data_IF_387255556358
#
_entry.id   IF_387255556358
#
_cell.length_a   1.000
_cell.length_b   1.000
_cell.length_c   1.000
_cell.angle_alpha   90.00
_cell.angle_beta   90.00
_cell.angle_gamma   90.00
#
_symmetry.space_group_name_H-M   'P 1'
#
loop_
_entity.id
_entity.type
_entity.pdbx_description
1 polymer ?
#
# COMPACT_ATOMS: atom_id res chain seq x y z
N UNK A 1 -5.56 14.88 1.02
CA UNK A 1 -5.27 13.45 0.57
C UNK A 1 -5.20 13.68 -0.58
N UNK A 2 -4.14 13.05 -1.50
CA UNK A 2 -3.81 12.81 -2.94
C UNK A 2 -5.22 12.31 -3.76
N UNK A 3 -5.34 12.76 -4.66
CA UNK A 3 -7.00 11.63 -5.05
C UNK A 3 -6.35 10.41 -5.71
N UNK A 4 -4.78 9.66 -6.41
CA UNK A 4 -4.82 8.25 -6.53
C UNK A 4 -4.93 7.50 -5.46
N UNK A 5 -4.62 8.23 -4.35
CA UNK A 5 -4.92 7.53 -2.60
C UNK A 5 -6.30 6.80 -2.06
N UNK A 6 -7.02 8.57 -2.34
CA UNK A 6 -8.46 8.66 -2.11
C UNK A 6 -9.27 7.38 -3.21
N UNK A 7 -9.15 7.64 -4.33
CA UNK A 7 -9.07 6.29 -5.35
C UNK A 7 -9.23 5.45 -5.33
N UNK A 8 -7.64 4.76 -4.61
CA UNK A 8 -7.37 3.27 -4.20
C UNK A 8 -7.74 3.08 -2.86
N UNK A 9 -8.16 3.58 -1.79
CA UNK A 9 -9.09 3.76 -0.65
C UNK A 9 -10.28 3.92 -1.00
N UNK A 10 -11.39 4.04 -1.62
CA UNK A 10 -12.28 4.17 -2.38
C UNK A 10 -12.80 2.87 -3.00
N UNK A 11 -11.80 2.58 -3.67
CA UNK A 11 -11.79 0.84 -4.21
C UNK A 11 -11.90 -0.29 -3.38
N UNK A 12 -10.78 0.13 -2.37
CA UNK A 12 -10.62 -1.06 -1.20
C UNK A 12 -12.14 -1.56 -0.50
N UNK A 13 -12.54 -0.08 -0.15
CA UNK A 13 -14.31 -0.02 0.50
C UNK A 13 -15.49 -0.67 -0.35
N UNK A 14 -15.21 -0.63 -1.76
CA UNK A 14 -15.37 -1.01 -2.67
C UNK A 14 -15.34 -2.54 -2.77
N UNK A 15 -14.47 -3.13 -2.35
CA UNK A 15 -13.86 -4.62 -3.07
C UNK A 15 -14.33 -5.25 -1.09
N UNK A 16 -14.49 -4.66 -0.22
CA UNK A 16 -13.93 -5.01 1.16
C UNK A 16 -15.24 -6.17 1.08
N UNK A 17 -14.65 -7.20 1.72
CA UNK A 17 -15.52 -8.64 2.57
C UNK A 17 -15.21 -8.50 3.95
N UNK A 18 -16.13 -8.60 4.91
CA UNK A 18 -16.16 -8.63 6.56
C UNK A 18 -15.81 -10.11 6.46
N UNK A 19 -16.06 -11.07 5.97
CA UNK A 19 -16.48 -12.39 6.25
C UNK A 19 -15.04 -12.99 6.15
N UNK A 20 -14.27 -12.38 4.55
CA UNK A 20 -12.46 -12.31 4.64
C UNK A 20 -11.63 -11.95 5.42
N UNK A 21 -12.09 -10.53 5.65
CA UNK A 21 -11.67 -9.85 6.92
C UNK A 21 -11.33 -10.53 8.49
N UNK A 22 -12.05 -11.38 8.66
CA UNK A 22 -11.94 -12.13 9.90
C UNK A 22 -11.05 -12.97 10.19
N UNK A 23 -11.02 -13.44 8.61
CA UNK A 23 -9.79 -14.79 8.58
C UNK A 23 -9.02 -14.17 8.45
N UNK A 24 -8.57 -13.24 7.71
CA UNK A 24 -7.39 -12.43 7.62
C UNK A 24 -6.52 -12.15 8.46
N UNK A 25 -7.23 -10.94 9.28
CA UNK A 25 -6.66 -10.65 10.73
C UNK A 25 -6.37 -11.98 11.84
N UNK A 26 -7.14 -12.59 11.73
CA UNK A 26 -7.17 -13.81 12.14
C UNK A 26 -5.73 -14.90 12.47
N UNK A 27 -5.30 -14.94 10.94
CA UNK A 27 -3.83 -15.33 10.51
C UNK A 27 -3.05 -14.86 10.84
N UNK A 28 -3.01 -13.43 10.42
CA UNK A 28 -2.00 -12.09 11.14
C UNK A 28 -1.82 -12.19 12.34
N UNK A 29 -2.46 -12.20 13.42
CA UNK A 29 -2.60 -12.40 14.83
C UNK A 29 -2.34 -11.17 15.01
N UNK A 30 -3.22 -9.68 14.48
CA UNK A 30 -2.68 -8.44 13.98
C UNK A 30 -4.31 -8.06 14.83
N UNK A 31 -4.34 -6.89 15.59
CA UNK A 31 -5.53 -5.95 15.71
C UNK A 31 -5.69 -4.92 14.96
N UNK A 32 -4.48 -4.75 13.61
CA UNK A 32 -4.69 -4.21 12.73
C UNK A 32 -6.47 -4.67 11.98
N UNK A 33 -7.22 -3.73 11.44
CA UNK A 33 -8.66 -3.95 10.66
C UNK A 33 -8.01 -4.50 9.08
N UNK A 34 -8.82 -5.08 8.96
CA UNK A 34 -8.71 -5.79 7.20
C UNK A 34 -9.78 -5.11 6.70
N UNK A 35 -10.02 -5.05 5.16
CA UNK A 35 -10.98 -4.97 4.95
C UNK A 35 -11.33 -6.18 4.15
N UNK A 36 -10.94 -7.05 3.98
CA UNK A 36 -10.92 -8.71 3.63
C UNK A 36 -10.47 -8.43 2.15
N UNK A 37 -9.58 -7.54 1.56
CA UNK A 37 -9.64 -7.28 0.12
C UNK A 37 -8.52 -8.35 0.06
N UNK A 38 -8.50 -9.50 -0.85
CA UNK A 38 -7.45 -10.16 -1.40
C UNK A 38 -6.36 -9.70 -2.31
N UNK A 39 -5.21 -10.32 -2.69
CA UNK A 39 -4.33 -9.81 -3.12
C UNK A 39 -4.28 -9.67 -4.88
N UNK A 40 -4.87 -10.48 -5.38
CA UNK A 40 -5.35 -10.83 -6.87
C UNK A 40 -6.34 -9.74 -7.18
N UNK A 41 -7.86 -9.22 -6.43
CA UNK A 41 -8.44 -8.32 -6.35
C UNK A 41 -7.45 -7.15 -6.43
N UNK A 42 -7.18 -6.58 -5.53
CA UNK A 42 -6.64 -5.66 -4.94
C UNK A 42 -5.38 -5.52 -6.04
N UNK A 43 -4.41 -6.10 -6.62
CA UNK A 43 -3.45 -5.74 -7.61
C UNK A 43 -3.85 -5.33 -8.91
N UNK A 44 -5.32 -6.09 -9.11
CA UNK A 44 -6.19 -6.04 -10.07
C UNK A 44 -6.85 -4.10 -10.89
N UNK A 45 -7.31 -4.09 -9.25
CA UNK A 45 -8.17 -2.64 -8.93
C UNK A 45 -6.86 -1.80 -9.18
N UNK A 46 -5.95 -1.85 -8.32
CA UNK A 46 -4.72 -0.97 -8.74
C UNK A 46 -4.13 -0.49 -9.35
N UNK A 47 -4.09 -1.96 -10.79
CA UNK A 47 -3.39 -1.74 -11.92
C UNK A 47 -4.22 -0.91 -12.78
N UNK A 48 -5.62 -1.45 -12.59
CA UNK A 48 -6.43 -0.05 -13.20
C UNK A 48 -6.86 1.13 -13.03
N UNK A 49 -6.33 1.86 -11.87
CA UNK A 49 -6.38 3.15 -11.01
C UNK A 49 -4.82 3.77 -12.09
N UNK A 50 -4.34 3.06 -11.39
CA UNK A 50 -2.81 3.39 -12.01
C UNK A 50 -2.85 3.89 -13.41
N UNK A 51 -3.58 3.28 -14.19
CA UNK A 51 -3.95 3.99 -15.77
C UNK A 51 -4.48 5.47 -16.14
N UNK A 52 -4.96 5.65 -15.36
CA UNK A 52 -5.87 6.57 -15.34
C UNK A 52 -5.24 7.62 -14.30
N UNK A 53 -4.34 7.48 -13.52
CA UNK A 53 -3.38 8.50 -12.99
C UNK A 53 -1.87 8.39 -13.24
N UNK A 54 -1.33 9.44 -14.07
CA UNK A 54 0.09 9.72 -14.24
C UNK A 54 0.86 9.81 -12.59
N UNK A 55 1.46 9.42 -12.75
CA UNK A 55 2.67 10.37 -11.08
C UNK A 55 3.48 11.32 -12.01
N UNK A 56 3.66 12.19 -11.72
CA UNK A 56 4.02 13.51 -11.94
C UNK A 56 5.12 13.97 -11.55
N UNK A 57 5.56 13.89 -10.12
CA UNK A 57 6.74 13.99 -9.61
C UNK A 57 7.03 13.19 -8.52
N UNK A 58 8.24 13.32 -7.72
CA UNK A 58 8.79 12.76 -6.17
C UNK A 58 7.71 13.23 -5.12
N UNK A 59 7.20 14.24 -5.14
CA UNK A 59 6.79 14.90 -4.03
C UNK A 59 5.62 13.87 -4.13
N UNK A 60 4.34 13.77 -4.97
CA UNK A 60 3.81 13.04 -5.42
C UNK A 60 3.77 11.34 -4.68
N UNK A 61 4.95 10.95 -5.18
CA UNK A 61 5.27 9.56 -5.14
C UNK A 61 5.05 9.28 -3.70
N UNK A 62 5.92 10.40 -2.85
CA UNK A 62 5.93 10.39 -1.16
C UNK A 62 4.99 10.63 -0.70
N UNK A 63 4.10 11.42 -0.88
CA UNK A 63 2.86 11.72 -0.26
C UNK A 63 1.53 10.58 -0.29
N UNK A 64 2.05 10.12 -1.45
CA UNK A 64 0.57 8.84 -2.05
C UNK A 64 1.19 8.01 -1.22
N UNK A 65 2.71 7.49 -0.96
CA UNK A 65 2.71 6.34 0.27
C UNK A 65 2.64 6.41 1.42
N UNK A 66 3.18 8.14 1.70
CA UNK A 66 2.44 8.38 3.49
C UNK A 66 1.33 7.94 3.58
N UNK A 67 0.30 8.84 2.90
CA UNK A 67 -0.95 8.48 3.20
C UNK A 67 -1.82 7.55 3.23
N UNK A 68 -1.41 6.14 1.91
CA UNK A 68 -1.89 4.90 1.82
C UNK A 68 -0.85 4.39 3.39
N UNK A 69 -0.25 4.55 3.66
CA UNK A 69 0.91 4.07 4.89
C UNK A 69 0.05 3.90 6.01
N UNK A 70 -0.55 5.62 6.46
CA UNK A 70 -0.35 6.12 7.47
C UNK A 70 -2.12 5.29 7.88
N UNK A 71 -2.84 4.54 6.67
CA UNK A 71 -3.73 4.36 6.90
C UNK A 71 -3.97 3.22 8.12
N UNK A 72 -5.39 2.94 8.41
CA UNK A 72 -5.93 2.20 9.49
C UNK A 72 -5.73 0.64 9.11
N UNK A 73 -5.91 0.23 7.77
CA UNK A 73 -6.55 -1.15 7.89
C UNK A 73 -5.25 -1.50 6.60
N UNK A 74 -5.09 -2.57 6.75
CA UNK A 74 -3.88 -3.63 6.26
C UNK A 74 -3.61 -3.17 4.70
N UNK A 75 -4.86 -3.22 3.83
CA UNK A 75 -5.12 -3.45 2.90
C UNK A 75 -4.39 -2.09 2.13
N UNK A 76 -4.83 -0.77 2.67
CA UNK A 76 -3.90 0.48 2.30
C UNK A 76 -2.31 0.43 2.80
N UNK A 77 -2.54 -0.23 3.88
CA UNK A 77 -0.16 0.24 3.87
C UNK A 77 0.09 -1.23 2.69
N UNK A 78 -0.52 -2.29 2.35
CA UNK A 78 -0.32 -3.44 0.82
C UNK A 78 -0.44 -1.91 -0.21
N UNK A 79 -1.17 -1.43 -0.34
CA UNK A 79 -1.65 -0.28 -1.38
C UNK A 79 -0.26 0.57 -1.66
N UNK A 80 0.43 1.00 -0.41
CA UNK A 80 1.35 1.70 -0.33
C UNK A 80 2.46 1.36 -0.91
N UNK A 81 2.83 -0.12 -0.48
CA UNK A 81 3.90 -1.23 -0.78
C UNK A 81 3.66 -1.29 -2.96
N UNK A 82 2.55 -1.55 -2.85
CA UNK A 82 2.28 -1.46 -4.65
C UNK A 82 2.17 -0.48 -5.47
N UNK A 83 2.20 0.50 -5.02
CA UNK A 83 2.83 2.39 -5.48
C UNK A 83 4.19 2.11 -5.21
N UNK A 84 4.83 2.41 -3.96
CA UNK A 84 6.38 2.03 -4.21
C UNK A 84 6.63 1.21 -5.42
N UNK A 85 6.18 -0.02 -5.10
CA UNK A 85 6.72 -1.08 -6.59
C UNK A 85 6.37 -0.80 -7.97
N UNK A 86 5.49 -0.24 -8.27
CA UNK A 86 4.98 0.57 -9.39
C UNK A 86 5.60 1.18 -10.07
N UNK A 87 5.81 2.47 -9.32
CA UNK A 87 6.34 3.51 -10.04
C UNK A 87 7.87 3.63 -9.86
N UNK A 88 8.37 3.05 -10.99
CA UNK A 88 10.17 2.26 -10.50
C UNK A 88 10.76 4.00 -10.70
N UNK A 89 10.35 4.84 -11.49
CA UNK A 89 11.09 6.21 -11.90
C UNK A 89 11.37 6.72 -11.11
N UNK A 90 10.57 6.46 -9.81
CA UNK A 90 10.67 7.42 -8.61
C UNK A 90 11.51 6.74 -7.50
N UNK A 91 11.98 5.79 -7.95
CA UNK A 91 12.99 4.98 -7.11
C UNK A 91 14.39 5.56 -7.16
N UNK A 92 14.76 6.46 -6.38
CA UNK A 92 16.31 7.18 -6.58
C UNK A 92 16.78 7.11 -5.25
N UNK A 93 17.96 7.83 -4.87
CA UNK A 93 18.45 7.60 -3.73
C UNK A 93 17.51 8.67 -2.69
N UNK A 94 17.11 9.70 -3.40
CA UNK A 94 15.84 10.71 -2.48
C UNK A 94 14.98 10.14 -2.16
N UNK A 95 14.31 8.89 -2.12
CA UNK A 95 13.40 8.19 -2.15
C UNK A 95 13.97 7.03 -0.66
N UNK A 96 14.91 7.25 -0.19
CA UNK A 96 15.70 6.51 1.28
C UNK A 96 15.02 6.71 2.42
N UNK A 97 14.43 8.68 1.99
CA UNK A 97 13.86 8.79 3.88
C UNK A 97 12.39 7.75 3.58
N UNK A 98 12.37 7.30 2.91
CA UNK A 98 10.56 6.87 2.69
C UNK A 98 10.71 5.69 2.85
N UNK A 99 11.60 5.07 2.56
CA UNK A 99 11.61 3.24 2.53
C UNK A 99 12.35 3.33 4.13
N UNK A 100 13.11 3.96 4.74
CA UNK A 100 13.97 4.16 6.01
C UNK A 100 12.30 4.42 7.01
N UNK A 101 11.71 5.52 6.96
CA UNK A 101 10.65 5.25 7.48
C UNK A 101 9.36 4.22 7.99
N UNK A 102 9.61 3.35 6.23
CA UNK A 102 8.24 2.41 6.35
C UNK A 102 9.33 1.03 7.34
N UNK A 103 10.34 1.14 6.69
CA UNK A 103 10.97 -0.23 7.69
C UNK A 103 10.69 0.14 9.00
N UNK A 104 11.13 1.65 9.39
CA UNK A 104 10.96 1.40 10.86
C UNK A 104 9.52 1.24 11.59
N UNK A 105 9.04 1.20 10.92
CA UNK A 105 7.28 1.50 10.77
C UNK A 105 6.47 0.82 10.58
N UNK A 106 7.07 -0.62 9.97
CA UNK A 106 6.50 -2.08 9.56
C UNK A 106 5.69 -2.69 10.57
N UNK A 107 4.55 -3.16 11.08
CA UNK A 107 3.86 -3.36 11.88
C UNK A 107 4.04 -4.61 12.06
N UNK A 108 4.60 -5.27 11.23
CA UNK A 108 4.50 -7.15 11.29
C UNK A 108 5.29 -7.28 10.01
N UNK A 109 5.70 -8.85 10.00
CA UNK A 109 7.19 -9.48 8.98
C UNK A 109 6.04 -9.14 7.50
N UNK A 110 4.84 -9.60 7.46
CA UNK A 110 4.29 -9.49 5.69
C UNK A 110 4.67 -8.14 5.33
N UNK A 111 4.95 -6.89 5.65
CA UNK A 111 5.02 -5.78 5.20
C UNK A 111 6.55 -5.34 5.37
N UNK A 112 7.46 -5.88 6.12
CA UNK A 112 8.81 -5.51 6.17
C UNK A 112 9.70 -7.22 5.23
N UNK A 113 8.99 -8.13 5.12
CA UNK A 113 10.08 -8.54 4.16
C UNK A 113 9.52 -8.11 2.23
N UNK A 114 8.33 -7.46 2.59
CA UNK A 114 8.30 -6.98 0.97
C UNK A 114 8.94 -5.64 0.79
N UNK A 115 8.70 -4.60 1.36
CA UNK A 115 9.79 -4.02 1.66
C UNK A 115 11.56 -4.53 0.90
N UNK A 116 11.91 -4.87 2.00
CA UNK A 116 13.51 -5.88 1.94
C UNK A 116 13.44 -6.54 0.77
N UNK A 117 12.42 -7.04 0.25
CA UNK A 117 12.13 -8.24 -1.54
C UNK A 117 11.98 -7.39 -2.14
N UNK A 118 11.46 -6.37 -2.76
CA UNK A 118 10.49 -5.81 -3.61
C UNK A 118 11.22 -3.85 -4.06
N UNK A 119 11.59 -3.69 -2.47
CA UNK A 119 11.85 -2.52 -2.68
C UNK A 119 13.54 -1.60 -2.23
N UNK A 120 13.81 -3.15 -1.35
CA UNK A 120 14.94 -1.89 -1.04
C UNK A 120 16.29 -2.87 -1.28
N UNK A 121 15.47 -4.37 -2.52
CA UNK A 121 16.73 -5.36 -2.97
C UNK A 121 17.17 -4.73 -4.08
#
# INVERSE_FOLDING_TARGET
>A
MHPLAEQIIAELKVLADPEIAEGMRAYMKSDQPFYGVKAGPRRSSFKTIAKQFKMISQVEYEQIIFELWAGAYREEMYQALEVAEHYKKYRTLASWPIYDRLVRTAPHWDTLDWIAGKIVS
#
